data_IF_356698516098
#
_entry.id   IF_356698516098
#
_cell.length_a   1.000
_cell.length_b   1.000
_cell.length_c   1.000
_cell.angle_alpha   90.00
_cell.angle_beta   90.00
_cell.angle_gamma   90.00
#
_symmetry.space_group_name_H-M   'P 1'
#
loop_
_entity.id
_entity.type
_entity.pdbx_description
1 polymer ?
#
# COMPACT_ATOMS: atom_id res chain seq x y z
N UNK A 1 16.31 24.07 19.44
CA UNK A 1 15.41 22.90 18.65
C UNK A 1 14.51 23.67 17.77
N UNK A 2 13.99 24.37 17.03
CA UNK A 2 13.71 24.76 16.04
C UNK A 2 14.39 24.73 15.01
N UNK A 3 16.24 24.89 14.67
CA UNK A 3 16.64 24.58 14.08
C UNK A 3 17.35 23.11 13.52
N UNK A 4 17.29 22.44 14.59
CA UNK A 4 17.50 20.75 14.75
C UNK A 4 16.49 20.52 13.77
N UNK A 5 14.86 20.99 14.32
CA UNK A 5 13.87 20.44 12.99
C UNK A 5 13.96 20.54 12.08
N UNK A 6 14.49 21.43 11.24
CA UNK A 6 14.71 21.96 9.87
C UNK A 6 15.59 21.11 9.22
N UNK A 7 16.69 21.15 10.34
CA UNK A 7 17.84 20.76 9.45
C UNK A 7 17.79 19.00 9.42
N UNK A 8 16.82 18.27 10.13
CA UNK A 8 16.17 16.68 10.36
C UNK A 8 15.67 16.54 8.88
N UNK A 9 14.73 17.50 8.62
CA UNK A 9 13.53 17.54 7.69
C UNK A 9 14.30 17.63 6.04
N UNK A 10 15.69 18.61 6.32
CA UNK A 10 16.59 19.05 4.84
C UNK A 10 17.39 17.77 4.75
N UNK A 11 18.24 17.04 5.68
CA UNK A 11 18.51 15.63 5.84
C UNK A 11 17.89 14.39 5.56
N UNK A 12 16.48 14.21 5.80
CA UNK A 12 15.15 13.32 4.99
C UNK A 12 15.42 13.98 3.47
N UNK A 13 15.20 15.00 3.30
CA UNK A 13 15.07 15.65 1.62
C UNK A 13 16.45 15.38 0.69
N UNK A 14 17.40 14.98 1.58
CA UNK A 14 18.53 15.14 0.88
C UNK A 14 19.05 13.25 0.64
N UNK A 15 17.88 12.59 1.12
CA UNK A 15 18.78 10.62 0.96
C UNK A 15 17.49 10.64 -0.72
N UNK A 16 17.16 11.54 -1.34
CA UNK A 16 16.25 10.68 -2.35
C UNK A 16 16.73 10.23 -3.72
N UNK A 17 18.19 10.02 -3.46
CA UNK A 17 18.60 9.18 -5.05
C UNK A 17 18.71 8.10 -4.83
N UNK A 18 17.74 6.96 -5.06
CA UNK A 18 17.79 6.05 -5.87
C UNK A 18 16.20 5.47 -4.82
N UNK A 19 16.05 4.70 -5.89
CA UNK A 19 14.31 4.06 -5.97
C UNK A 19 13.36 5.43 -6.43
N UNK A 20 11.81 4.31 -7.18
CA UNK A 20 10.98 5.63 -7.28
C UNK A 20 10.54 5.72 -5.92
N UNK A 21 10.38 7.34 -5.95
CA UNK A 21 10.11 7.98 -4.41
C UNK A 21 8.69 8.12 -4.76
N UNK A 22 7.40 7.98 -5.18
CA UNK A 22 6.10 7.90 -4.53
C UNK A 22 5.04 6.87 -4.72
N UNK A 23 4.48 7.41 -4.00
CA UNK A 23 3.11 6.80 -4.01
C UNK A 23 2.57 6.65 -5.65
N UNK A 24 1.82 5.53 -5.66
CA UNK A 24 0.90 4.99 -6.96
C UNK A 24 0.11 6.58 -7.49
N UNK A 25 0.34 7.01 -8.80
CA UNK A 25 -0.70 7.75 -9.33
C UNK A 25 0.04 9.61 -8.87
N UNK A 26 0.93 9.67 -7.67
CA UNK A 26 1.91 10.68 -7.36
C UNK A 26 3.37 10.28 -7.97
N UNK A 27 3.57 10.53 -9.38
CA UNK A 27 5.32 10.67 -9.39
C UNK A 27 5.59 9.22 -9.78
N UNK A 28 4.63 8.26 -9.40
CA UNK A 28 4.82 6.94 -9.73
C UNK A 28 3.65 6.04 -10.16
N UNK A 29 3.61 4.96 -11.04
CA UNK A 29 3.01 4.18 -11.71
C UNK A 29 3.04 3.04 -11.72
N UNK A 30 2.47 1.77 -11.94
CA UNK A 30 2.61 0.47 -12.40
C UNK A 30 3.18 -0.02 -13.75
N UNK A 31 2.52 0.46 -15.03
CA UNK A 31 2.69 0.72 -16.41
C UNK A 31 3.02 2.00 -16.82
N UNK A 32 4.47 2.51 -16.97
CA UNK A 32 4.64 3.67 -17.28
C UNK A 32 5.88 3.42 -18.65
N UNK A 33 5.90 3.80 -19.69
CA UNK A 33 4.48 4.27 -20.03
C UNK A 33 3.41 3.17 -20.46
N UNK A 34 2.40 3.25 -20.53
CA UNK A 34 0.77 1.81 -20.39
C UNK A 34 1.44 1.27 -21.99
N UNK A 35 1.45 2.63 -23.00
CA UNK A 35 1.57 1.69 -24.52
C UNK A 35 3.07 0.54 -24.46
N UNK A 36 3.74 1.05 -23.61
CA UNK A 36 4.83 -0.42 -24.03
C UNK A 36 4.43 -1.38 -23.36
N UNK A 37 3.99 -1.14 -21.71
CA UNK A 37 3.72 -2.40 -21.35
C UNK A 37 2.35 -3.57 -21.59
N UNK A 38 1.68 -2.80 -22.22
CA UNK A 38 0.93 -3.05 -23.34
C UNK A 38 1.54 -4.38 -24.38
N UNK A 39 1.64 -3.40 -25.10
CA UNK A 39 2.86 -4.65 -25.92
C UNK A 39 3.65 -5.69 -25.93
N UNK A 40 4.75 -5.36 -24.63
CA UNK A 40 4.61 -6.22 -24.04
C UNK A 40 4.09 -7.68 -23.39
N UNK A 41 3.18 -7.29 -22.40
CA UNK A 41 2.01 -8.03 -22.08
C UNK A 41 1.19 -8.99 -22.81
N UNK A 42 1.06 -8.72 -24.30
CA UNK A 42 0.16 -9.30 -24.97
C UNK A 42 1.19 -10.86 -25.62
N UNK A 43 2.42 -10.44 -25.80
CA UNK A 43 3.83 -11.68 -25.92
C UNK A 43 4.08 -12.41 -24.46
N UNK A 44 4.18 -11.81 -24.32
CA UNK A 44 5.10 -11.80 -22.73
C UNK A 44 4.81 -13.47 -22.06
N UNK A 45 3.83 -14.04 -22.03
CA UNK A 45 3.67 -15.37 -22.23
C UNK A 45 3.60 -16.56 -23.29
N UNK A 46 4.36 -15.66 -24.69
CA UNK A 46 4.43 -16.72 -25.53
C UNK A 46 5.44 -17.95 -25.58
N UNK A 47 5.18 -19.19 -25.88
CA UNK A 47 5.87 -19.93 -26.30
C UNK A 47 7.24 -19.78 -27.06
N UNK A 48 8.61 -19.90 -26.45
CA UNK A 48 9.79 -19.30 -27.27
C UNK A 48 10.78 -20.67 -27.39
N UNK A 49 11.41 -20.83 -28.49
CA UNK A 49 12.23 -21.80 -28.62
C UNK A 49 13.77 -22.17 -28.29
N UNK A 50 13.76 -22.41 -27.27
CA UNK A 50 15.03 -21.77 -25.87
C UNK A 50 15.42 -22.92 -26.05
N UNK A 51 16.71 -22.87 -26.34
CA UNK A 51 18.04 -24.34 -25.95
C UNK A 51 18.01 -24.24 -24.99
N UNK A 52 17.81 -25.59 -23.98
CA UNK A 52 17.86 -26.15 -22.81
C UNK A 52 17.66 -25.30 -21.62
N UNK A 53 15.92 -25.02 -21.22
CA UNK A 53 15.93 -25.29 -19.95
C UNK A 53 14.64 -26.48 -19.62
N UNK A 54 15.56 -27.42 -18.88
CA UNK A 54 14.73 -28.62 -18.32
C UNK A 54 13.38 -28.18 -17.94
N UNK A 55 12.93 -29.06 -17.98
CA UNK A 55 11.33 -28.80 -17.95
C UNK A 55 10.68 -28.68 -17.07
N UNK A 56 10.44 -27.59 -16.28
CA UNK A 56 10.17 -26.89 -15.07
C UNK A 56 9.04 -26.15 -15.57
N UNK A 57 7.32 -27.10 -15.42
CA UNK A 57 6.01 -26.81 -15.68
C UNK A 57 5.98 -25.39 -16.31
N UNK A 58 5.72 -26.00 -17.30
CA UNK A 58 4.05 -25.03 -18.09
C UNK A 58 2.59 -25.25 -16.84
N UNK A 59 3.02 -24.31 -16.19
CA UNK A 59 1.43 -24.76 -15.03
C UNK A 59 1.01 -23.01 -14.81
N UNK A 60 -0.29 -22.83 -15.30
CA UNK A 60 -1.13 -22.00 -15.14
C UNK A 60 -0.44 -20.38 -15.21
N UNK A 61 -1.38 -19.60 -15.65
CA UNK A 61 -0.81 -18.17 -15.66
C UNK A 61 -0.85 -17.54 -14.15
N UNK A 62 0.29 -18.31 -13.46
CA UNK A 62 0.49 -17.58 -12.04
C UNK A 62 0.77 -15.91 -11.68
N UNK A 63 0.50 -15.39 -11.42
CA UNK A 63 0.80 -13.67 -11.24
C UNK A 63 2.09 -13.41 -10.30
N UNK A 64 2.96 -14.26 -10.92
CA UNK A 64 4.51 -13.84 -10.41
C UNK A 64 4.97 -12.56 -11.23
N UNK A 65 4.75 -11.91 -9.98
CA UNK A 65 5.82 -10.37 -10.36
C UNK A 65 7.19 -10.49 -9.88
N UNK A 66 7.52 -12.04 -9.51
CA UNK A 66 9.18 -12.36 -9.74
C UNK A 66 9.50 -12.64 -10.74
N UNK A 67 11.14 -12.80 -11.24
CA UNK A 67 11.88 -12.61 -12.75
C UNK A 67 11.28 -13.64 -13.40
N UNK A 68 10.57 -13.54 -14.89
CA UNK A 68 10.17 -14.81 -15.35
C UNK A 68 11.15 -15.92 -15.26
N UNK A 69 10.97 -16.54 -15.77
CA UNK A 69 11.67 -17.52 -15.39
C UNK A 69 12.21 -18.01 -16.96
N UNK A 70 11.37 -17.21 -17.74
CA UNK A 70 11.81 -16.82 -19.19
C UNK A 70 12.84 -16.07 -19.79
N UNK A 71 12.87 -15.14 -18.70
CA UNK A 71 13.47 -13.82 -19.14
C UNK A 71 15.11 -14.04 -19.59
N UNK A 72 15.69 -14.75 -19.19
CA UNK A 72 17.27 -15.22 -19.88
C UNK A 72 17.02 -15.89 -20.95
N UNK A 73 15.86 -16.30 -21.70
CA UNK A 73 15.23 -17.11 -23.18
C UNK A 73 14.72 -15.52 -24.13
N UNK A 74 14.02 -14.91 -23.27
CA UNK A 74 13.66 -13.80 -23.79
C UNK A 74 14.86 -12.68 -24.32
N UNK A 75 15.90 -12.65 -23.19
CA UNK A 75 17.04 -11.79 -23.47
C UNK A 75 17.91 -12.15 -24.86
N UNK A 76 17.66 -13.43 -25.17
CA UNK A 76 18.58 -14.06 -26.40
C UNK A 76 17.49 -14.03 -27.98
N UNK A 77 16.40 -14.12 -27.51
CA UNK A 77 15.43 -14.17 -28.24
C UNK A 77 15.09 -13.42 -29.38
N UNK A 78 15.65 -13.03 -30.80
CA UNK A 78 15.64 -12.24 -31.57
C UNK A 78 14.53 -11.67 -32.31
N UNK A 79 13.43 -12.56 -32.08
CA UNK A 79 12.17 -12.56 -32.59
C UNK A 79 11.19 -12.18 -31.70
N UNK A 80 11.05 -12.35 -30.59
CA UNK A 80 10.45 -11.70 -29.41
C UNK A 80 10.76 -10.48 -28.79
N UNK A 81 12.60 -9.88 -29.27
CA UNK A 81 12.94 -8.40 -29.36
C UNK A 81 12.22 -7.78 -30.18
N UNK A 82 12.39 -8.23 -31.37
CA UNK A 82 12.17 -7.26 -32.41
C UNK A 82 10.41 -7.30 -33.04
N UNK A 83 10.02 -7.87 -32.35
CA UNK A 83 8.15 -8.29 -31.82
C UNK A 83 7.72 -7.05 -31.02
N UNK A 84 8.58 -6.97 -29.94
CA UNK A 84 7.82 -5.82 -29.10
C UNK A 84 8.94 -4.45 -29.67
N UNK A 85 9.91 -4.44 -30.35
CA UNK A 85 10.66 -3.04 -30.52
C UNK A 85 9.74 -2.78 -31.71
N UNK A 86 8.91 -3.44 -32.79
CA UNK A 86 7.90 -2.85 -33.57
C UNK A 86 6.65 -2.44 -32.95
N UNK A 87 6.00 -3.11 -31.74
CA UNK A 87 5.34 -2.66 -31.59
C UNK A 87 5.34 -1.62 -30.59
N UNK A 88 6.17 -1.11 -29.93
CA UNK A 88 6.93 -0.08 -29.30
C UNK A 88 6.70 1.09 -30.13
N UNK A 89 7.54 1.04 -31.46
CA UNK A 89 7.89 1.59 -32.76
C UNK A 89 6.00 2.74 -33.29
N UNK A 90 5.46 1.09 -33.34
CA UNK A 90 4.20 1.92 -33.46
C UNK A 90 2.51 2.05 -32.78
N UNK A 91 2.98 1.63 -31.77
CA UNK A 91 2.10 2.22 -30.39
C UNK A 91 2.48 2.94 -29.56
N UNK A 92 3.74 3.43 -29.36
CA UNK A 92 4.36 4.62 -27.98
C UNK A 92 5.16 5.63 -29.17
N UNK A 93 4.65 6.12 -30.05
CA UNK A 93 4.81 7.21 -31.04
C UNK A 93 5.05 8.67 -30.12
N UNK A 94 4.26 9.09 -29.06
CA UNK A 94 4.55 9.97 -28.42
C UNK A 94 5.21 9.59 -27.19
N UNK A 95 6.13 8.47 -26.96
CA UNK A 95 6.61 8.26 -26.17
C UNK A 95 8.13 9.08 -26.64
N UNK A 96 9.05 9.70 -25.64
CA UNK A 96 10.42 9.77 -25.82
C UNK A 96 11.52 8.58 -25.51
N UNK A 97 12.33 8.90 -26.80
CA UNK A 97 13.17 7.57 -27.45
C UNK A 97 13.86 7.25 -25.97
N UNK A 98 14.61 8.45 -25.15
CA UNK A 98 15.26 7.87 -23.53
C UNK A 98 14.47 7.41 -22.72
N UNK A 99 12.51 7.60 -22.68
CA UNK A 99 11.97 6.65 -21.78
C UNK A 99 11.43 5.16 -22.37
N UNK A 100 11.82 4.85 -23.61
CA UNK A 100 11.51 3.78 -23.81
C UNK A 100 12.40 2.76 -23.79
N UNK A 101 13.88 3.43 -24.18
CA UNK A 101 14.77 2.93 -23.72
C UNK A 101 15.52 2.23 -22.05
N UNK A 102 14.65 3.27 -21.27
CA UNK A 102 14.75 3.18 -19.97
C UNK A 102 13.55 1.97 -19.24
N UNK A 103 12.37 1.99 -20.49
CA UNK A 103 11.54 0.93 -20.19
C UNK A 103 12.06 -0.23 -20.59
N UNK A 104 12.94 -0.37 -21.52
CA UNK A 104 13.56 -2.17 -22.44
C UNK A 104 14.26 -2.16 -21.55
N UNK A 105 15.58 -1.74 -21.01
CA UNK A 105 16.42 -2.00 -20.11
C UNK A 105 16.11 -2.70 -18.75
N UNK A 106 14.41 -2.37 -18.33
CA UNK A 106 14.07 -2.21 -17.16
C UNK A 106 13.27 -3.78 -17.26
N UNK A 107 12.15 -3.42 -18.34
CA UNK A 107 11.38 -4.89 -18.66
C UNK A 107 11.22 -5.21 -19.43
N UNK A 108 11.63 -5.42 -21.02
CA UNK A 108 11.32 -5.85 -21.93
C UNK A 108 12.02 -7.64 -21.78
N UNK A 109 12.23 -7.86 -20.86
CA UNK A 109 12.87 -9.48 -20.99
C UNK A 109 11.56 -9.91 -19.57
N UNK A 110 10.87 -8.99 -18.60
CA UNK A 110 10.31 -9.03 -17.62
C UNK A 110 11.19 -9.13 -16.27
N UNK A 111 12.31 -9.42 -16.22
CA UNK A 111 13.06 -9.43 -14.97
C UNK A 111 14.14 -8.34 -15.30
N UNK A 112 14.23 -7.35 -14.48
CA UNK A 112 15.15 -6.02 -14.25
C UNK A 112 16.82 -6.83 -13.92
N UNK A 113 17.15 -7.98 -13.58
CA UNK A 113 18.50 -8.35 -13.50
C UNK A 113 18.96 -8.93 -14.80
N UNK A 114 18.07 -9.36 -15.79
CA UNK A 114 18.46 -9.83 -17.06
C UNK A 114 18.15 -8.66 -18.20
N UNK A 115 19.48 -7.87 -18.89
CA UNK A 115 19.44 -7.51 -19.96
C UNK A 115 19.29 -7.93 -21.18
N UNK A 116 18.21 -7.60 -22.08
CA UNK A 116 18.16 -8.09 -23.25
C UNK A 116 19.76 -7.73 -24.04
N UNK A 117 19.51 -8.72 -25.13
CA UNK A 117 20.81 -8.84 -26.04
C UNK A 117 21.24 -7.65 -26.61
N UNK A 118 20.00 -6.91 -27.25
CA UNK A 118 19.93 -5.73 -28.03
C UNK A 118 19.33 -4.81 -27.51
N UNK A 119 19.76 -2.96 -26.91
CA UNK A 119 19.03 -1.86 -26.86
C UNK A 119 17.60 -1.78 -27.96
N UNK A 120 16.60 -1.16 -27.52
CA UNK A 120 15.34 -1.11 -28.41
C UNK A 120 15.98 -0.40 -29.74
N UNK A 121 16.94 0.82 -29.76
CA UNK A 121 16.84 1.24 -30.94
C UNK A 121 17.47 0.06 -31.99
N UNK A 122 18.87 -0.83 -31.84
CA UNK A 122 19.40 -2.13 -32.16
C UNK A 122 18.35 -3.03 -32.83
N UNK A 123 17.47 -3.44 -31.82
CA UNK A 123 16.54 -3.72 -31.57
C UNK A 123 15.24 -3.58 -32.84
N UNK A 124 15.00 -2.60 -33.10
CA UNK A 124 14.51 -1.64 -33.92
C UNK A 124 14.97 -1.87 -35.71
N UNK A 125 15.85 -1.57 -35.29
CA UNK A 125 16.56 -1.65 -36.20
C UNK A 125 16.96 -3.09 -37.04
N UNK A 126 17.03 -3.55 -36.53
CA UNK A 126 16.41 -5.06 -37.24
C UNK A 126 15.26 -5.66 -37.76
N UNK A 127 14.54 -4.32 -37.55
CA UNK A 127 13.05 -4.99 -38.34
C UNK A 127 12.96 -4.57 -39.88
N UNK A 128 13.92 -5.37 -40.59
CA UNK A 128 14.07 -4.59 -41.84
C UNK A 128 12.46 -4.46 -42.65
N UNK A 129 11.61 -5.09 -42.10
CA UNK A 129 10.05 -4.90 -42.96
C UNK A 129 8.90 -5.39 -42.04
N UNK A 130 8.21 -4.52 -42.55
CA UNK A 130 6.63 -4.37 -41.77
C UNK A 130 6.66 -6.09 -41.46
N UNK A 131 6.15 -6.67 -40.39
CA UNK A 131 5.37 -8.02 -40.00
C UNK A 131 4.28 -8.14 -40.72
N UNK A 132 4.19 -9.18 -41.16
CA UNK A 132 3.19 -9.90 -42.19
C UNK A 132 1.80 -10.41 -41.13
N UNK A 133 2.39 -11.71 -40.50
CA UNK A 133 1.75 -12.64 -39.75
C UNK A 133 1.40 -11.84 -38.04
N UNK A 134 0.50 -11.52 -38.00
CA UNK A 134 -0.22 -11.09 -36.01
C UNK A 134 0.11 -12.80 -35.74
N UNK A 135 0.63 -12.09 -34.04
CA UNK A 135 0.83 -13.27 -33.22
C UNK A 135 -0.43 -13.57 -33.12
N UNK A 136 -0.91 -14.83 -32.62
CA UNK A 136 -2.02 -15.64 -31.87
C UNK A 136 -1.81 -15.88 -30.55
N UNK A 137 -2.19 -16.41 -29.56
CA UNK A 137 -1.61 -16.40 -28.12
C UNK A 137 -1.77 -18.41 -28.27
N UNK A 138 -0.77 -18.29 -27.86
CA UNK A 138 -0.53 -19.67 -27.74
C UNK A 138 0.83 -20.35 -29.04
N UNK A 139 0.64 -19.50 -30.05
CA UNK A 139 1.88 -19.76 -31.21
C UNK A 139 2.98 -19.69 -30.35
N UNK A 140 3.78 -20.80 -31.22
CA UNK A 140 5.46 -20.34 -30.64
C UNK A 140 5.88 -19.05 -31.21
N UNK A 141 6.37 -18.14 -30.69
CA UNK A 141 7.11 -16.61 -31.33
C UNK A 141 8.37 -17.14 -32.18
N UNK A 142 8.29 -17.86 -33.13
CA UNK A 142 9.47 -17.95 -33.88
C UNK A 142 9.75 -17.09 -35.11
N UNK A 143 8.99 -15.90 -35.04
CA UNK A 143 8.50 -15.08 -35.98
C UNK A 143 9.03 -13.41 -35.70
N UNK A 144 8.98 -12.21 -36.21
CA UNK A 144 9.04 -11.24 -35.98
C UNK A 144 7.09 -11.42 -36.01
N UNK A 145 6.19 -10.41 -35.43
CA UNK A 145 4.91 -11.09 -35.11
C UNK A 145 4.45 -9.26 -35.29
N UNK A 146 3.51 -9.03 -36.43
CA UNK A 146 2.49 -7.79 -35.60
C UNK A 146 1.69 -8.56 -34.42
N UNK A 147 1.32 -7.06 -33.72
CA UNK A 147 0.10 -7.28 -32.47
C UNK A 147 -1.10 -6.97 -33.17
N UNK A 148 -2.16 -7.59 -32.84
CA UNK A 148 -3.65 -7.04 -33.40
C UNK A 148 -4.13 -5.73 -31.97
N UNK A 149 -4.89 -5.26 -33.08
CA UNK A 149 -5.29 -4.06 -32.37
C UNK A 149 -6.38 -4.67 -31.30
N UNK A 150 -7.00 -5.39 -31.13
CA UNK A 150 -8.01 -6.34 -30.01
C UNK A 150 -7.10 -6.32 -28.97
N UNK A 151 -5.69 -7.19 -28.72
CA UNK A 151 -5.34 -7.89 -28.19
C UNK A 151 -4.12 -6.38 -27.21
N UNK A 152 -4.07 -5.64 -28.21
CA UNK A 152 -3.32 -4.48 -27.27
C UNK A 152 -4.26 -3.60 -26.68
N UNK A 153 -5.18 -3.11 -27.37
CA UNK A 153 -5.92 -2.74 -26.51
C UNK A 153 -6.88 -3.03 -25.18
N UNK A 154 -7.10 -3.87 -25.56
CA UNK A 154 -7.28 -5.22 -24.22
C UNK A 154 -6.18 -4.65 -22.98
N UNK A 155 -5.11 -5.14 -23.66
CA UNK A 155 -3.93 -5.23 -22.33
C UNK A 155 -4.14 -3.55 -22.24
N UNK A 156 -3.48 -2.35 -22.78
CA UNK A 156 -3.55 -1.10 -22.59
C UNK A 156 -4.70 -0.44 -21.72
N UNK A 157 -6.12 -0.94 -21.83
CA UNK A 157 -7.26 -0.65 -21.12
C UNK A 157 -6.94 -0.97 -19.59
N UNK A 158 -6.71 -2.67 -19.21
CA UNK A 158 -6.58 -2.78 -18.04
C UNK A 158 -5.03 -2.52 -17.67
N UNK A 159 -4.09 -2.34 -17.92
CA UNK A 159 -2.74 -1.37 -17.54
C UNK A 159 -2.96 0.77 -17.12
N UNK A 160 -3.99 0.78 -17.75
CA UNK A 160 -4.77 1.90 -17.33
C UNK A 160 -5.40 1.75 -16.49
N UNK A 161 -6.44 1.13 -16.93
CA UNK A 161 -7.85 1.15 -15.40
C UNK A 161 -7.26 0.36 -14.50
N UNK A 162 -6.26 -0.38 -13.93
CA UNK A 162 -5.31 -0.74 -13.27
C UNK A 162 -4.18 0.37 -11.85
N UNK A 163 -3.31 0.92 -12.81
CA UNK A 163 -3.00 2.06 -12.77
C UNK A 163 -3.91 3.66 -11.98
N UNK A 164 -5.40 3.30 -12.44
CA UNK A 164 -6.55 4.51 -11.96
C UNK A 164 -6.80 3.83 -10.34
N UNK A 165 -6.78 2.60 -10.32
CA UNK A 165 -7.63 1.83 -8.89
C UNK A 165 -6.36 2.24 -8.40
N UNK A 166 -4.94 2.04 -8.43
CA UNK A 166 -3.74 2.08 -7.37
C UNK A 166 -3.72 3.51 -7.11
N UNK A 167 -3.61 4.82 -8.15
CA UNK A 167 -4.13 6.01 -7.51
C UNK A 167 -5.63 6.48 -6.51
N UNK A 168 -6.18 5.96 -7.10
CA UNK A 168 -7.54 6.17 -6.25
C UNK A 168 -7.13 5.43 -4.83
N UNK A 169 -6.27 4.36 -4.65
CA UNK A 169 -6.35 4.11 -3.74
C UNK A 169 -5.15 5.27 -2.41
N UNK A 170 -4.16 5.04 -2.99
CA UNK A 170 -2.81 6.22 -2.77
C UNK A 170 -3.58 7.34 -2.37
N UNK A 171 -4.86 7.95 -3.18
CA UNK A 171 -5.33 9.22 -2.95
C UNK A 171 -6.16 9.36 -1.32
N UNK A 172 -6.73 7.90 -1.34
CA UNK A 172 -7.76 8.00 -0.37
C UNK A 172 -6.66 7.55 1.47
N UNK A 173 -5.72 7.17 1.12
CA UNK A 173 -4.68 6.72 2.06
C UNK A 173 -4.00 8.09 2.41
N UNK A 174 -3.38 8.73 1.72
CA UNK A 174 -3.04 9.91 1.84
C UNK A 174 -4.38 11.64 2.29
N UNK A 175 -5.58 11.27 1.57
CA UNK A 175 -6.61 11.85 2.75
C UNK A 175 -6.84 11.30 3.81
N UNK A 176 -7.02 9.92 4.31
CA UNK A 176 -7.11 9.36 5.65
C UNK A 176 -6.09 9.86 6.45
N UNK A 177 -4.64 10.08 6.56
CA UNK A 177 -3.34 10.15 7.14
C UNK A 177 -3.22 11.36 7.14
N UNK A 178 -3.73 12.37 6.22
CA UNK A 178 -3.95 14.26 6.15
C UNK A 178 -4.81 14.48 7.41
N UNK A 179 -5.75 13.75 6.91
CA UNK A 179 -7.50 14.12 7.96
C UNK A 179 -6.86 14.06 9.45
N UNK A 180 -6.21 12.73 9.60
CA UNK A 180 -5.29 12.09 11.23
C UNK A 180 -4.42 12.71 11.42
N UNK A 181 -3.63 13.57 10.88
CA UNK A 181 -2.60 14.20 11.38
C UNK A 181 -3.18 15.76 11.24
N UNK A 182 -3.57 16.23 10.65
CA UNK A 182 -4.42 17.90 10.62
C UNK A 182 -5.22 17.91 11.61
N UNK A 183 -6.24 17.33 11.79
CA UNK A 183 -7.20 17.63 12.53
C UNK A 183 -6.70 17.58 14.20
N UNK A 184 -6.20 17.10 14.53
CA UNK A 184 -4.85 17.87 15.94
C UNK A 184 -4.60 18.75 15.88
N UNK A 185 -3.94 19.25 15.31
CA UNK A 185 -3.08 20.66 14.65
C UNK A 185 -4.01 21.94 14.48
N UNK A 186 -5.02 21.37 13.74
CA UNK A 186 -5.65 22.54 12.96
C UNK A 186 -6.63 23.30 14.10
N UNK A 187 -7.78 22.25 14.93
CA UNK A 187 -8.55 22.89 15.81
C UNK A 187 -7.91 23.84 17.25
N UNK A 188 -6.83 23.29 17.74
CA UNK A 188 -6.30 23.78 18.39
C UNK A 188 -5.73 25.38 17.97
N UNK A 189 -5.15 25.22 16.61
CA UNK A 189 -4.87 26.56 15.70
C UNK A 189 -5.82 27.41 15.61
N UNK A 190 -7.21 27.15 15.33
CA UNK A 190 -7.91 28.01 15.43
C UNK A 190 -8.16 29.10 16.59
N UNK A 191 -7.73 28.24 17.92
CA UNK A 191 -7.84 29.37 19.04
C UNK A 191 -6.15 30.38 18.62
N UNK A 192 -5.90 30.39 18.20
CA UNK A 192 -4.81 31.84 17.96
C UNK A 192 -5.29 32.80 17.00
N UNK A 193 -6.09 32.16 16.44
CA UNK A 193 -7.01 33.57 15.88
C UNK A 193 -7.61 34.74 16.15
N UNK A 194 -7.62 35.94 16.70
CA UNK A 194 -7.77 36.82 17.58
C UNK A 194 -9.94 36.85 17.56
N UNK A 195 -10.05 36.79 16.22
CA UNK A 195 -11.35 36.52 15.92
C UNK A 195 -12.30 35.52 16.16
N UNK A 196 -11.65 34.64 16.27
CA UNK A 196 -12.00 32.87 16.63
C UNK A 196 -12.12 32.42 17.97
N UNK A 197 -11.16 33.26 18.79
CA UNK A 197 -11.44 32.76 20.13
C UNK A 197 -12.79 32.94 20.90
N UNK A 198 -13.15 34.42 20.91
CA UNK A 198 -14.76 34.44 21.37
C UNK A 198 -15.67 33.53 20.83
N UNK A 199 -15.36 33.19 19.35
CA UNK A 199 -16.88 32.27 19.13
C UNK A 199 -16.57 30.64 19.83
N UNK A 200 -15.16 30.40 19.74
CA UNK A 200 -14.54 29.07 20.05
C UNK A 200 -14.98 28.74 21.68
N UNK A 201 -15.27 29.40 22.45
CA UNK A 201 -15.23 29.57 24.03
C UNK A 201 -16.24 29.31 24.20
N UNK A 202 -17.32 30.02 23.37
CA UNK A 202 -18.67 30.27 23.63
C UNK A 202 -19.21 28.88 23.16
N UNK A 203 -18.34 28.13 22.01
CA UNK A 203 -18.99 26.64 21.88
C UNK A 203 -18.23 25.80 22.68
N UNK A 204 -16.92 25.48 23.32
CA UNK A 204 -16.57 24.23 23.84
C UNK A 204 -16.91 23.99 25.40
N UNK A 205 -17.49 24.71 25.73
CA UNK A 205 -18.13 24.19 26.63
C UNK A 205 -19.75 23.05 26.37
N UNK A 206 -20.13 23.39 24.94
CA UNK A 206 -21.51 22.33 24.90
C UNK A 206 -20.76 21.21 23.84
N UNK A 207 -19.67 21.77 23.33
CA UNK A 207 -19.35 20.47 21.91
C UNK A 207 -17.67 20.21 22.33
N UNK A 208 -17.23 20.17 22.75
CA UNK A 208 -15.66 20.03 23.36
C UNK A 208 -15.57 18.97 24.99
N UNK A 209 -16.03 19.91 25.86
CA UNK A 209 -15.77 19.39 27.54
C UNK A 209 -17.15 18.20 27.90
N UNK A 210 -18.25 18.72 27.62
CA UNK A 210 -18.92 17.66 27.70
C UNK A 210 -18.58 16.31 27.90
N UNK A 211 -19.06 15.50 28.48
CA UNK A 211 -19.02 13.70 28.23
C UNK A 211 -19.67 13.61 27.58
N UNK A 212 -19.92 12.28 26.50
CA UNK A 212 -20.85 12.22 25.69
C UNK A 212 -22.10 11.32 26.29
N UNK A 213 -21.18 10.15 27.44
CA UNK A 213 -22.04 10.06 28.88
C UNK A 213 -21.78 10.72 30.10
N UNK A 214 -22.53 11.43 30.62
CA UNK A 214 -22.28 11.93 31.97
C UNK A 214 -21.58 10.81 33.00
N UNK A 215 -20.01 11.51 33.45
CA UNK A 215 -19.62 10.85 34.33
C UNK A 215 -19.04 9.39 33.90
N UNK A 216 -18.99 9.10 32.89
CA UNK A 216 -18.40 8.17 32.34
C UNK A 216 -16.68 8.20 31.35
N UNK A 217 -16.21 9.40 31.49
CA UNK A 217 -15.14 9.51 30.99
C UNK A 217 -14.24 9.25 31.54
N UNK A 218 -14.52 9.66 33.43
CA UNK A 218 -13.54 9.15 33.95
C UNK A 218 -13.92 8.07 34.64
N UNK A 219 -14.88 7.25 34.96
CA UNK A 219 -15.71 6.02 34.88
C UNK A 219 -15.71 4.99 34.12
N UNK A 220 -15.11 3.78 34.13
CA UNK A 220 -15.50 2.92 32.69
C UNK A 220 -17.09 2.33 32.72
N UNK A 221 -17.57 2.87 31.46
CA UNK A 221 -18.53 1.77 31.17
C UNK A 221 -18.80 0.69 31.93
N UNK A 222 -20.08 0.38 32.10
CA UNK A 222 -20.94 -0.97 32.59
C UNK A 222 -20.16 -2.04 31.57
N UNK A 223 -19.84 -3.40 32.17
CA UNK A 223 -19.21 -4.50 31.46
C UNK A 223 -17.75 -3.95 31.27
N UNK A 224 -16.79 -2.98 31.80
CA UNK A 224 -15.77 -2.48 31.49
C UNK A 224 -15.47 -2.57 29.86
N UNK A 225 -16.81 -1.68 29.08
CA UNK A 225 -16.25 -1.45 27.94
C UNK A 225 -15.26 0.04 27.77
N UNK A 226 -14.51 0.31 28.46
CA UNK A 226 -13.64 1.23 28.42
C UNK A 226 -14.28 2.52 29.00
N UNK A 227 -13.36 3.89 28.69
CA UNK A 227 -13.88 5.15 29.39
C UNK A 227 -15.15 5.58 27.86
N UNK A 228 -16.04 6.48 27.95
CA UNK A 228 -16.63 7.23 27.40
C UNK A 228 -15.81 8.24 26.60
N UNK A 229 -15.77 8.56 25.43
CA UNK A 229 -15.01 10.25 25.03
C UNK A 229 -15.57 11.31 25.58
N UNK A 230 -14.66 12.40 25.45
CA UNK A 230 -15.62 13.47 25.50
C UNK A 230 -16.03 13.95 24.18
N UNK A 231 -17.34 14.66 23.87
CA UNK A 231 -17.75 15.00 22.69
C UNK A 231 -17.19 15.41 21.37
N UNK A 232 -15.83 16.18 22.05
CA UNK A 232 -15.21 16.76 20.97
C UNK A 232 -14.38 15.20 20.94
N UNK A 233 -14.14 13.85 21.66
CA UNK A 233 -13.35 13.42 20.98
C UNK A 233 -13.91 12.49 20.45
N UNK A 234 -15.46 12.79 20.68
CA UNK A 234 -16.36 11.31 20.09
C UNK A 234 -17.23 12.18 18.48
N UNK A 235 -16.89 12.92 18.58
CA UNK A 235 -17.30 13.90 17.16
C UNK A 235 -15.98 14.11 16.43
N UNK A 236 -14.65 13.85 16.80
CA UNK A 236 -13.69 13.58 16.08
C UNK A 236 -13.65 11.86 15.72
N UNK A 237 -13.90 10.97 16.03
CA UNK A 237 -13.68 9.80 15.93
C UNK A 237 -15.39 9.37 15.06
N UNK A 238 -16.27 10.17 15.28
CA UNK A 238 -17.35 10.01 14.20
C UNK A 238 -17.06 10.08 12.82
N UNK A 239 -16.63 11.33 12.85
CA UNK A 239 -15.98 11.89 11.91
C UNK A 239 -14.72 11.06 10.85
N UNK A 240 -13.65 10.44 11.81
CA UNK A 240 -13.20 9.52 11.25
C UNK A 240 -13.35 8.30 10.92
N UNK A 241 -14.72 7.45 11.52
CA UNK A 241 -15.27 6.40 11.14
C UNK A 241 -16.06 6.32 9.69
N UNK A 242 -16.44 8.05 9.90
CA UNK A 242 -17.35 8.12 8.55
C UNK A 242 -16.28 8.03 7.35
N UNK A 243 -15.12 9.18 7.41
CA UNK A 243 -14.69 8.68 6.85
C UNK A 243 -13.73 7.78 6.19
N UNK A 244 -13.45 7.11 6.85
CA UNK A 244 -13.07 5.54 6.58
C UNK A 244 -14.20 4.79 6.07
N UNK A 245 -15.29 5.18 6.11
CA UNK A 245 -16.70 4.17 5.73
C UNK A 245 -16.53 4.37 3.67
N UNK A 246 -16.74 5.80 4.03
CA UNK A 246 -16.68 6.55 2.72
C UNK A 246 -15.72 6.10 1.58
N UNK A 247 -14.33 6.45 2.19
CA UNK A 247 -13.29 6.21 1.54
C UNK A 247 -13.19 4.67 0.75
N UNK A 248 -13.40 3.58 1.83
CA UNK A 248 -13.53 2.17 1.29
C UNK A 248 -14.58 1.67 1.09
N UNK A 249 -15.47 2.60 0.94
CA UNK A 249 -16.90 1.62 0.13
C UNK A 249 -16.99 2.79 -1.29
N UNK A 250 -16.66 3.78 -1.74
CA UNK A 250 -16.40 4.35 -2.62
C UNK A 250 -15.61 4.20 -4.02
N UNK A 251 -15.69 4.16 -5.58
CA UNK A 251 -15.32 4.62 -6.11
C UNK A 251 -14.62 2.81 -6.81
N UNK A 252 -15.28 1.88 -6.76
CA UNK A 252 -15.35 0.39 -7.54
C UNK A 252 -15.84 0.81 -8.51
N UNK A 253 -15.14 0.17 -10.10
CA UNK A 253 -15.82 -0.16 -10.52
C UNK A 253 -15.21 -1.24 -11.45
N UNK A 254 -15.78 -1.87 -12.20
CA UNK A 254 -15.65 -3.14 -12.91
C UNK A 254 -14.48 -2.84 -14.09
N UNK A 255 -13.82 -3.69 -14.42
CA UNK A 255 -13.54 -3.91 -15.88
C UNK A 255 -13.96 -3.89 -16.73
N UNK A 256 -14.55 -3.48 -18.21
CA UNK A 256 -15.05 -3.52 -19.27
C UNK A 256 -15.19 -4.83 -19.46
N UNK A 257 -13.94 -5.79 -19.81
CA UNK A 257 -13.48 -7.01 -20.54
C UNK A 257 -13.78 -7.86 -19.60
N UNK A 258 -13.77 -9.20 -19.83
CA UNK A 258 -12.94 -10.57 -19.05
C UNK A 258 -11.89 -10.09 -18.08
N UNK A 259 -11.46 -10.39 -17.00
CA UNK A 259 -10.66 -10.14 -16.20
C UNK A 259 -9.44 -10.63 -16.48
N UNK A 260 -7.91 -9.98 -16.54
CA UNK A 260 -6.92 -10.48 -17.04
C UNK A 260 -6.86 -11.86 -15.84
N UNK A 261 -7.28 -11.47 -14.81
CA UNK A 261 -6.85 -12.63 -13.30
C UNK A 261 -7.81 -13.43 -13.69
N UNK A 262 -8.39 -13.83 -14.38
CA UNK A 262 -9.81 -14.71 -14.43
C UNK A 262 -11.41 -14.39 -13.80
N UNK A 263 -10.72 -13.10 -12.43
CA UNK A 263 -11.94 -13.17 -12.09
C UNK A 263 -13.37 -12.56 -12.25
N UNK A 264 -14.10 -13.49 -11.74
CA UNK A 264 -15.52 -12.96 -12.07
C UNK A 264 -15.86 -11.43 -11.71
N UNK A 265 -17.10 -10.99 -12.85
CA UNK A 265 -17.52 -9.42 -11.86
C UNK A 265 -17.88 -9.30 -10.22
N UNK A 266 -18.42 -10.18 -10.02
CA UNK A 266 -18.62 -9.73 -8.29
C UNK A 266 -17.07 -10.17 -7.91
N UNK A 267 -16.28 -11.26 -7.76
CA UNK A 267 -15.31 -11.44 -7.42
C UNK A 267 -13.83 -10.44 -7.67
N UNK A 268 -14.05 -9.82 -8.71
CA UNK A 268 -13.22 -8.73 -8.97
C UNK A 268 -13.64 -7.38 -8.22
N UNK A 269 -14.59 -7.00 -7.99
CA UNK A 269 -15.24 -5.89 -7.01
C UNK A 269 -14.89 -6.40 -5.55
N UNK A 270 -15.10 -7.82 -5.05
CA UNK A 270 -14.69 -8.15 -3.85
C UNK A 270 -13.15 -8.12 -3.91
N UNK A 271 -12.13 -8.21 -4.53
CA UNK A 271 -10.80 -8.09 -4.93
C UNK A 271 -10.16 -6.96 -4.70
N UNK A 272 -10.95 -6.02 -5.53
CA UNK A 272 -10.62 -4.22 -5.37
C UNK A 272 -10.97 -4.01 -3.91
N UNK A 273 -12.35 -4.01 -3.52
CA UNK A 273 -12.60 -3.66 -2.03
C UNK A 273 -11.46 -4.36 -0.82
N UNK A 274 -10.51 -5.47 -1.22
CA UNK A 274 -9.83 -5.99 -0.23
C UNK A 274 -8.57 -5.22 -0.90
N UNK A 275 -7.91 -4.97 -1.58
CA UNK A 275 -6.82 -4.41 -1.75
C UNK A 275 -6.91 -2.76 -1.11
N UNK A 276 -8.20 -1.80 -1.76
CA UNK A 276 -8.33 -1.24 -0.76
C UNK A 276 -8.22 -0.85 1.18
N UNK A 277 -8.63 -2.01 1.46
CA UNK A 277 -8.80 -1.96 2.26
C UNK A 277 -7.50 -2.48 3.02
N UNK A 278 -7.04 -3.29 2.50
CA UNK A 278 -5.60 -4.03 2.94
C UNK A 278 -4.77 -2.50 2.91
N UNK A 279 -4.65 -1.83 1.88
CA UNK A 279 -4.25 -0.53 1.72
C UNK A 279 -4.26 0.54 2.86
N UNK A 280 -5.31 0.78 3.32
CA UNK A 280 -6.04 1.69 4.20
C UNK A 280 -5.29 1.39 5.86
N UNK A 281 -5.71 -0.22 5.85
CA UNK A 281 -4.96 -1.24 7.01
C UNK A 281 -3.50 -0.52 7.30
N UNK A 282 -2.57 -0.43 6.23
CA UNK A 282 -1.54 -0.22 6.12
C UNK A 282 -0.60 1.00 6.42
N UNK A 283 -2.06 2.09 5.79
CA UNK A 283 -1.94 3.31 6.05
C UNK A 283 -1.90 3.85 7.63
N UNK A 284 -3.07 3.42 8.44
CA UNK A 284 -3.48 3.72 9.41
C UNK A 284 -1.92 3.08 11.02
N UNK A 285 -1.45 2.54 10.37
CA UNK A 285 -0.10 1.74 11.54
C UNK A 285 0.53 2.78 11.60
N UNK A 286 1.13 3.92 10.85
CA UNK A 286 2.26 4.75 11.56
C UNK A 286 1.46 5.75 12.44
N UNK A 287 -0.28 6.06 11.73
CA UNK A 287 -1.15 7.12 13.06
C UNK A 287 -0.98 6.18 13.69
N UNK A 288 -1.34 4.94 14.35
CA UNK A 288 -1.60 4.11 15.17
C UNK A 288 -0.62 4.33 15.98
N UNK A 289 0.82 3.54 16.10
CA UNK A 289 2.27 3.97 16.74
C UNK A 289 2.21 5.90 17.19
N UNK A 290 1.95 6.19 16.10
CA UNK A 290 2.23 8.08 16.73
C UNK A 290 1.16 8.71 17.54
N UNK A 291 0.09 8.08 17.82
CA UNK A 291 -0.68 8.74 19.02
C UNK A 291 -0.49 7.50 20.35
N UNK A 292 0.07 6.80 20.24
CA UNK A 292 0.48 5.88 21.23
C UNK A 292 2.03 6.74 21.91
N UNK A 293 2.79 7.58 20.99
CA UNK A 293 3.66 7.78 21.58
C UNK A 293 3.96 8.74 22.53
N UNK A 294 4.89 8.65 23.64
CA UNK A 294 4.74 10.27 24.74
C UNK A 294 6.15 10.85 24.11
N UNK A 295 6.41 11.24 23.09
CA UNK A 295 7.09 12.06 22.29
C UNK A 295 6.91 11.99 20.80
N UNK A 296 5.11 12.26 20.89
CA UNK A 296 5.00 12.25 19.48
C UNK A 296 4.76 14.29 19.40
N UNK A 297 5.54 14.34 18.24
CA UNK A 297 5.41 16.06 17.75
C UNK A 297 4.17 16.48 17.62
N UNK A 298 3.02 16.15 17.50
CA UNK A 298 1.58 16.52 17.56
C UNK A 298 1.43 17.20 19.42
N UNK A 299 2.22 16.30 20.69
CA UNK A 299 2.10 16.73 21.71
C UNK A 299 2.78 18.33 22.41
N UNK A 300 3.96 18.48 20.99
CA UNK A 300 4.99 19.98 20.91
C UNK A 300 4.06 20.64 20.43
N UNK A 301 2.99 20.47 19.30
CA UNK A 301 2.43 21.66 18.91
C UNK A 301 1.16 22.09 18.75
N UNK A 302 0.58 20.72 19.50
CA UNK A 302 -0.93 20.78 20.23
C UNK A 302 -1.20 21.03 21.48
N UNK A 303 -1.90 21.75 21.96
CA UNK A 303 -2.38 21.50 23.29
C UNK A 303 -3.69 20.70 24.12
N UNK A 304 -3.39 19.44 23.10
CA UNK A 304 -4.21 17.81 23.38
C UNK A 304 -3.13 17.46 24.29
N UNK A 305 -4.18 16.81 25.46
CA UNK A 305 -3.39 16.14 26.90
C UNK A 305 -3.17 14.63 26.15
N UNK A 306 -1.92 14.14 26.25
CA UNK A 306 -1.91 12.49 26.30
C UNK A 306 -3.09 11.40 25.99
N UNK A 307 -3.80 12.25 27.32
CA UNK A 307 -5.03 11.27 27.11
C UNK A 307 -5.98 11.13 25.86
N UNK A 308 -6.12 12.11 25.44
CA UNK A 308 -6.76 12.58 24.26
C UNK A 308 -6.31 11.65 23.19
N UNK A 309 -5.03 11.59 22.79
CA UNK A 309 -3.77 10.85 21.84
C UNK A 309 -4.10 9.46 21.66
N UNK A 310 -4.62 8.87 23.87
CA UNK A 310 -4.41 7.16 23.77
C UNK A 310 -6.00 6.86 23.12
N UNK A 311 -7.05 7.92 23.26
CA UNK A 311 -8.24 7.81 22.91
C UNK A 311 -8.24 7.11 21.24
N UNK A 312 -7.59 8.60 20.76
CA UNK A 312 -7.20 8.25 18.87
C UNK A 312 -6.85 7.01 18.86
N UNK A 313 -5.35 6.66 19.22
CA UNK A 313 -4.74 5.41 19.46
C UNK A 313 -5.60 4.15 19.24
N UNK A 314 -6.59 4.19 20.59
CA UNK A 314 -7.41 2.96 20.57
C UNK A 314 -8.45 2.81 19.12
N UNK A 315 -8.96 3.69 18.94
CA UNK A 315 -9.79 4.52 18.10
C UNK A 315 -9.41 3.79 16.53
N UNK A 316 -8.00 4.57 15.93
CA UNK A 316 -7.52 4.02 15.07
C UNK A 316 -7.08 2.78 14.75
N UNK A 317 -6.52 1.67 15.77
CA UNK A 317 -6.32 0.72 16.02
C UNK A 317 -7.46 -0.47 15.61
N UNK A 318 -8.43 0.11 16.36
CA UNK A 318 -9.57 -0.71 15.70
C UNK A 318 -9.62 -0.24 14.42
N UNK A 319 -9.96 0.77 13.54
CA UNK A 319 -9.99 0.85 12.07
C UNK A 319 -9.10 -0.11 11.22
N UNK A 320 -7.82 0.16 11.69
CA UNK A 320 -6.97 -0.55 11.02
C UNK A 320 -7.39 -2.24 10.94
N UNK A 321 -7.10 -2.68 12.43
CA UNK A 321 -7.35 -3.85 12.20
C UNK A 321 -8.33 -4.31 11.62
N UNK A 322 -10.00 -3.68 12.05
CA UNK A 322 -11.05 -4.32 10.92
C UNK A 322 -11.25 -4.06 9.35
N UNK A 323 -10.40 -2.90 9.08
CA UNK A 323 -9.89 -2.68 7.38
C UNK A 323 -8.72 -3.89 7.62
N UNK A 324 -7.94 -4.60 8.27
CA UNK A 324 -7.11 -5.92 8.18
C UNK A 324 -7.75 -7.25 7.58
N UNK A 325 -9.16 -6.96 8.79
CA UNK A 325 -10.04 -8.38 8.68
C UNK A 325 -10.88 -8.04 7.47
N UNK A 326 -11.75 -7.14 7.06
CA UNK A 326 -12.19 -6.77 6.01
C UNK A 326 -11.38 -7.05 4.56
N UNK A 327 -9.95 -7.16 4.26
CA UNK A 327 -9.16 -7.31 3.27
C UNK A 327 -8.86 -9.02 3.48
N UNK A 328 -8.92 -9.41 4.85
CA UNK A 328 -8.74 -10.93 4.63
C UNK A 328 -9.89 -11.65 4.13
N UNK A 329 -11.05 -11.46 4.65
CA UNK A 329 -12.40 -11.95 4.03
C UNK A 329 -12.63 -11.87 2.46
N UNK A 330 -12.42 -10.68 2.23
CA UNK A 330 -12.74 -10.38 0.52
C UNK A 330 -11.68 -10.76 -0.31
N UNK A 331 -10.64 -11.16 0.06
CA UNK A 331 -9.08 -11.76 -0.78
C UNK A 331 -9.87 -13.33 -0.28
N UNK A 332 -10.22 -13.70 0.61
CA UNK A 332 -10.43 -15.46 0.85
C UNK A 332 -12.10 -15.44 -0.03
N UNK A 333 -12.89 -14.69 -0.18
CA UNK A 333 -14.05 -14.79 -0.74
C UNK A 333 -13.74 -14.71 -2.63
N UNK A 334 -12.86 -14.13 -2.93
CA UNK A 334 -12.58 -13.42 -4.24
C UNK A 334 -11.54 -14.80 -4.97
N UNK A 335 -10.68 -15.65 -3.82
CA UNK A 335 -9.83 -15.97 -4.36
C UNK A 335 -10.49 -17.63 -4.27
N UNK A 336 -11.70 -18.26 -3.12
CA UNK A 336 -12.46 -19.06 -3.48
C UNK A 336 -13.04 -19.40 -4.61
N UNK A 337 -13.43 -18.06 -4.73
CA UNK A 337 -14.76 -17.90 -6.04
C UNK A 337 -13.53 -18.27 -7.55
N UNK A 338 -12.57 -17.72 -7.72
CA UNK A 338 -11.65 -18.30 -8.53
C UNK A 338 -11.08 -19.70 -8.40
N UNK A 339 -11.05 -20.38 -7.68
CA UNK A 339 -10.41 -21.72 -7.34
C UNK A 339 -9.32 -22.23 -6.95
N UNK A 340 -8.22 -20.55 -6.90
CA UNK A 340 -7.11 -21.17 -6.66
C UNK A 340 -6.83 -20.60 -5.06
N UNK A 341 -8.18 -20.62 -4.26
CA UNK A 341 -7.34 -20.61 -2.85
C UNK A 341 -6.62 -21.31 -2.37
N UNK A 342 -6.64 -22.83 -2.68
CA UNK A 342 -5.99 -24.11 -2.00
C UNK A 342 -4.90 -24.05 -2.66
N UNK A 343 -4.26 -23.17 -3.32
CA UNK A 343 -3.01 -23.47 -4.07
C UNK A 343 -2.37 -22.24 -3.59
N UNK A 344 -3.38 -20.90 -3.41
CA UNK A 344 -2.48 -19.96 -2.77
C UNK A 344 -2.18 -20.15 -1.20
N UNK A 345 -2.77 -20.38 -0.55
CA UNK A 345 -2.80 -19.96 0.66
C UNK A 345 -1.87 -20.32 1.10
N UNK A 346 -1.16 -21.58 0.83
CA UNK A 346 0.14 -22.05 0.88
C UNK A 346 2.19 -21.19 0.60
N UNK A 347 1.10 -20.31 -0.50
CA UNK A 347 2.44 -19.13 -0.97
C UNK A 347 2.57 -18.10 0.37
N UNK A 348 3.92 -17.66 0.68
CA UNK A 348 4.78 -17.44 1.70
C UNK A 348 3.83 -16.30 2.19
N UNK A 349 3.21 -15.15 1.45
CA UNK A 349 3.24 -13.67 1.52
C UNK A 349 1.33 -14.21 2.23
N UNK A 350 0.95 -15.46 1.98
CA UNK A 350 -0.65 -15.30 2.50
C UNK A 350 0.09 -15.93 3.83
N UNK A 351 -0.06 -16.91 4.11
CA UNK A 351 0.81 -17.11 5.59
C UNK A 351 1.41 -16.05 6.21
N UNK A 352 1.92 -15.04 5.54
CA UNK A 352 2.48 -13.66 6.55
C UNK A 352 0.88 -12.77 6.67
N UNK A 353 0.10 -12.69 5.53
CA UNK A 353 -1.14 -12.10 5.30
C UNK A 353 -2.02 -12.73 6.71
N UNK A 354 -2.10 -14.00 7.01
CA UNK A 354 -2.66 -14.75 8.12
C UNK A 354 -2.30 -14.58 9.21
N UNK A 355 -0.88 -14.43 9.56
CA UNK A 355 -0.13 -13.93 10.81
C UNK A 355 -0.10 -12.66 11.14
N UNK A 356 -0.30 -11.78 10.17
CA UNK A 356 -0.27 -10.14 10.86
C UNK A 356 -1.81 -10.06 11.09
N UNK A 357 -2.66 -10.24 10.14
CA UNK A 357 -4.27 -10.38 10.65
C UNK A 357 -4.27 -11.10 12.27
N UNK A 358 -3.77 -12.36 12.42
CA UNK A 358 -4.47 -12.83 14.14
C UNK A 358 -3.62 -11.73 14.81
N UNK A 359 -2.26 -11.45 14.69
CA UNK A 359 -2.06 -10.49 15.56
C UNK A 359 -2.00 -9.31 15.94
N UNK A 360 -3.25 -8.66 14.75
CA UNK A 360 -3.47 -7.53 14.74
C UNK A 360 -4.78 -7.63 15.88
N UNK A 361 -5.76 -9.00 15.90
CA UNK A 361 -6.84 -9.37 16.47
C UNK A 361 -6.84 -9.96 17.76
N UNK A 362 -5.58 -10.50 18.14
CA UNK A 362 -5.24 -10.55 19.24
C UNK A 362 -4.33 -9.72 20.27
N UNK A 363 -4.01 -8.11 19.73
CA UNK A 363 -3.40 -6.99 20.17
C UNK A 363 -5.25 -6.47 20.68
N UNK A 364 -6.26 -6.25 19.62
CA UNK A 364 -7.22 -6.00 20.15
C UNK A 364 -7.86 -6.67 21.38
N UNK A 365 -8.26 -8.01 20.99
CA UNK A 365 -8.63 -8.79 22.51
C UNK A 365 -7.89 -8.56 23.38
N UNK A 366 -6.76 -8.30 23.77
CA UNK A 366 -5.56 -8.36 24.81
C UNK A 366 -5.81 -7.07 25.16
N UNK A 367 -6.11 -6.04 24.57
CA UNK A 367 -6.55 -4.70 24.82
C UNK A 367 -7.86 -4.40 25.96
N UNK A 368 -8.41 -5.12 25.73
CA UNK A 368 -10.03 -5.21 26.61
C UNK A 368 -9.67 -4.80 27.86
N UNK A 369 -10.02 -4.03 28.27
CA UNK A 369 -9.85 -3.30 29.91
C UNK A 369 -9.60 -4.48 30.91
N UNK A 370 -10.73 -5.56 30.89
CA UNK A 370 -10.52 -7.04 31.65
C UNK A 370 -8.86 -6.74 31.92
N UNK A 371 -8.22 -7.40 30.60
CA UNK A 371 -7.21 -8.11 30.44
C UNK A 371 -5.54 -6.76 31.13
N UNK A 372 -6.34 -5.62 30.92
CA UNK A 372 -5.25 -4.65 30.99
C UNK A 372 -5.22 -4.66 32.84
N UNK A 373 -6.57 -4.68 33.17
CA UNK A 373 -6.71 -4.49 34.73
C UNK A 373 -6.27 -5.42 35.64
N UNK A 374 -6.12 -6.50 34.81
CA UNK A 374 -5.75 -8.02 35.75
C UNK A 374 -4.36 -8.04 35.55
N UNK A 375 -3.19 -7.47 34.93
CA UNK A 375 -1.87 -7.28 35.08
C UNK A 375 -1.58 -6.31 33.75
N UNK A 376 -1.28 -4.63 34.13
CA UNK A 376 -0.71 -3.72 33.63
C UNK A 376 0.53 -4.36 32.70
N UNK A 377 1.97 -5.04 33.30
CA UNK A 377 2.60 -5.23 32.98
C UNK A 377 2.98 -6.54 31.52
N UNK A 378 2.22 -7.45 32.07
CA UNK A 378 1.94 -7.98 31.18
C UNK A 378 1.36 -7.85 29.97
N UNK A 379 0.00 -6.96 30.08
CA UNK A 379 -0.76 -5.95 28.85
C UNK A 379 0.45 -5.31 28.17
N UNK A 380 1.57 -4.44 28.91
CA UNK A 380 2.53 -4.05 27.93
C UNK A 380 3.81 -4.40 27.50
N UNK A 381 4.29 -5.58 27.68
CA UNK A 381 5.17 -6.56 27.16
C UNK A 381 4.64 -7.49 26.06
N UNK A 382 3.18 -8.10 26.16
CA UNK A 382 2.83 -8.95 25.23
C UNK A 382 2.07 -7.83 24.21
N UNK A 383 1.88 -6.47 24.40
CA UNK A 383 1.55 -5.97 23.49
C UNK A 383 2.86 -5.40 22.42
N UNK A 384 3.42 -4.91 23.10
CA UNK A 384 4.54 -4.44 22.67
C UNK A 384 5.08 -5.89 21.20
N UNK A 385 5.30 -6.86 21.93
CA UNK A 385 5.45 -8.01 20.92
C UNK A 385 4.97 -8.43 20.25
N UNK A 386 3.43 -8.43 20.05
CA UNK A 386 2.71 -8.57 19.18
C UNK A 386 2.70 -7.22 18.16
N UNK A 387 2.82 -5.97 18.61
CA UNK A 387 3.01 -4.96 17.64
C UNK A 387 4.26 -5.68 16.91
N UNK A 388 5.11 -5.85 17.36
CA UNK A 388 6.61 -5.90 16.78
C UNK A 388 6.26 -6.93 15.61
N UNK A 389 5.42 -8.64 16.13
CA UNK A 389 4.99 -9.36 15.33
C UNK A 389 4.26 -8.58 13.72
N UNK A 390 3.59 -7.92 14.31
CA UNK A 390 2.39 -7.02 12.93
C UNK A 390 3.14 -6.73 12.37
N UNK A 391 4.18 -5.38 12.32
CA UNK A 391 5.43 -5.04 11.83
C UNK A 391 6.05 -6.03 10.78
N UNK A 392 6.66 -6.53 11.17
CA UNK A 392 7.33 -8.38 10.66
C UNK A 392 5.99 -8.96 9.76
N UNK A 393 5.19 -9.31 10.19
CA UNK A 393 3.89 -10.06 9.22
C UNK A 393 3.42 -8.96 7.88
N UNK A 394 3.42 -7.66 8.06
CA UNK A 394 2.94 -6.92 7.46
C UNK A 394 4.32 -6.41 6.30
N UNK A 395 5.40 -6.59 6.51
CA UNK A 395 6.80 -6.48 6.02
C UNK A 395 7.26 -7.93 4.87
N UNK A 396 6.86 -9.22 5.40
CA UNK A 396 7.03 -10.14 4.98
C UNK A 396 5.61 -10.33 3.97
N UNK A 397 4.53 -10.36 4.24
CA UNK A 397 3.20 -9.84 3.36
C UNK A 397 3.68 -9.27 2.43
N UNK A 398 3.65 -8.17 2.57
CA UNK A 398 4.18 -7.45 0.96
C UNK A 398 5.80 -7.78 0.12
N UNK A 399 6.29 -8.35 0.69
CA UNK A 399 7.74 -8.66 0.69
C UNK A 399 7.77 -9.91 -0.58
N UNK A 400 6.66 -11.09 0.15
CA UNK A 400 6.97 -11.89 -0.80
C UNK A 400 5.75 -11.81 -1.70
N UNK A 401 4.55 -10.57 -1.54
CA UNK A 401 4.05 -10.51 -2.59
C UNK A 401 4.45 -10.04 -3.75
N UNK A 402 5.04 -8.91 -3.54
CA UNK A 402 5.91 -7.90 -4.67
C UNK A 402 6.99 -7.31 -3.63
N UNK A 403 8.66 -7.56 -4.03
CA UNK A 403 9.96 -7.11 -3.46
C UNK A 403 9.72 -6.27 -4.25
N UNK A 404 10.59 -4.99 -3.27
CA UNK A 404 10.54 -3.75 -3.33
C UNK A 404 9.87 -2.76 -4.29
N UNK A 405 8.28 -2.96 -3.94
CA UNK A 405 7.53 -2.03 -4.72
C UNK A 405 7.16 -1.01 -4.77
N UNK A 406 7.84 -0.32 -3.44
CA UNK A 406 8.18 1.25 -2.99
C UNK A 406 6.89 1.97 -2.80
N UNK A 407 5.98 1.18 -2.59
CA UNK A 407 4.48 1.69 -2.46
C UNK A 407 4.02 1.40 -1.11
N UNK A 408 3.97 0.28 -0.95
CA UNK A 408 3.40 -0.53 0.62
C UNK A 408 4.73 -0.70 1.72
N UNK A 409 5.69 -0.90 1.59
CA UNK A 409 6.56 -0.97 2.38
C UNK A 409 7.15 0.44 2.95
N UNK A 410 6.85 2.23 2.13
CA UNK A 410 6.85 3.23 2.78
C UNK A 410 5.79 3.46 3.49
N UNK A 411 5.06 2.74 3.72
CA UNK A 411 3.96 2.38 5.59
C UNK A 411 4.55 2.40 6.19
N UNK A 412 5.33 0.85 5.93
CA UNK A 412 6.04 -0.08 7.35
C UNK A 412 7.46 0.89 7.69
N UNK A 413 8.30 1.65 6.50
CA UNK A 413 9.50 2.70 6.72
C UNK A 413 8.57 4.15 8.02
N UNK A 414 7.95 4.15 7.65
CA UNK A 414 6.96 5.58 8.34
C UNK A 414 6.33 4.77 10.06
N UNK A 415 6.07 3.73 9.99
CA UNK A 415 5.81 3.74 11.14
C UNK A 415 6.95 2.54 11.68
N UNK A 416 8.14 2.51 11.46
CA UNK A 416 9.38 2.02 12.12
C UNK A 416 10.39 3.49 12.36
N UNK A 417 10.28 4.81 11.49
CA UNK A 417 10.72 5.56 12.20
C UNK A 417 10.03 6.70 13.08
N UNK A 418 8.75 6.63 13.25
CA UNK A 418 7.64 6.86 14.32
C UNK A 418 8.21 6.46 15.70
N UNK A 419 8.36 4.57 15.44
CA UNK A 419 8.45 4.35 16.89
C UNK A 419 9.76 4.40 17.28
N UNK A 420 11.01 3.97 16.58
CA UNK A 420 12.46 4.21 16.93
C UNK A 420 12.95 5.88 16.76
N UNK A 421 12.34 6.89 16.38
CA UNK A 421 11.69 8.22 16.93
C UNK A 421 11.91 8.28 18.49
N UNK A 422 10.55 7.53 18.88
CA UNK A 422 10.13 7.82 20.27
C UNK A 422 10.66 7.32 21.40
N UNK A 423 11.30 5.53 20.72
CA UNK A 423 12.12 4.78 21.61
C UNK A 423 14.11 5.72 22.02
N UNK A 424 14.40 6.45 21.18
CA UNK A 424 15.58 7.64 20.70
C UNK A 424 15.43 8.79 21.46
N UNK A 425 14.53 9.22 21.88
CA UNK A 425 13.93 10.37 22.59
C UNK A 425 14.06 10.03 24.14
N UNK A 426 13.30 8.97 24.02
CA UNK A 426 13.45 8.77 25.45
C UNK A 426 14.69 7.76 25.92
N UNK A 427 15.44 7.32 25.51
CA UNK A 427 16.74 6.87 25.87
C UNK A 427 17.81 8.14 25.79
N UNK A 428 17.55 9.49 25.25
CA UNK A 428 18.10 10.12 25.27
C UNK A 428 17.99 11.62 26.09
N UNK A 429 16.80 11.16 26.87
CA UNK A 429 16.10 11.55 28.08
C UNK A 429 16.52 11.18 29.15
N UNK A 430 16.68 10.35 29.45
CA UNK A 430 17.32 9.25 30.71
C UNK A 430 18.93 9.42 30.69
N UNK A 431 19.47 9.58 29.47
CA UNK A 431 20.89 9.64 29.51
C UNK A 431 21.51 10.46 29.82
N UNK A 432 20.28 12.49 29.47
CA UNK A 432 20.77 13.42 29.98
C UNK A 432 20.37 13.25 31.27
N UNK A 433 19.14 12.87 32.10
CA UNK A 433 18.76 12.91 33.08
C UNK A 433 19.16 12.61 34.06
N UNK A 434 20.10 11.18 34.08
CA UNK A 434 20.32 9.95 34.75
C UNK A 434 19.36 9.19 34.94
N UNK A 435 19.88 7.90 35.57
CA UNK A 435 18.92 6.99 35.66
C UNK A 435 18.50 7.48 37.02
N UNK A 436 17.52 7.45 37.58
CA UNK A 436 17.19 7.34 38.95
C UNK A 436 16.82 6.44 39.68
#
# INVERSE_FOLDING_TARGET
MKILLVALLSLLASSTNAYKTGLMGYGQSWYDPPCAYACRAVIGSAPLDCPSMDHHSTGTSEHSHGGSPLAPCIATNGDFLRTLAYCLSTRCADVSASKLEAYWAGQATGDKTVSAEWTYGPALANVTAPPKRTYTAGDTLNYTALIADADYQYQYDFNVFFDWEEAVQSTYVIVLISVGVATPVFFPALSYFPFITRATDKVKPYLIYPSFFRGYNIRSLPYLLGNAPTMGQGLWIAMFIILNIILGAVSYKNFQYPHPWGFTKSAEILAYVGYRTGHISFALLPLTVLFSSRNNILLWITDWPFSTFLVLHRWVARLCALHAIIHSITLLAAYVSLGTYYTDVHKPYWIWGIVGTLCLVLLLVQSILWFRRASYEVFLVLHILLAAFVIIGCWYHVYFWKPFSGVYELWIYMVCAVWFFDRLFRVLRVAKNGVR
#
